data_IF_919688999679
#
_entry.id   IF_919688999679
#
_cell.length_a   1.000
_cell.length_b   1.000
_cell.length_c   1.000
_cell.angle_alpha   90.00
_cell.angle_beta   90.00
_cell.angle_gamma   90.00
#
_symmetry.space_group_name_H-M   'P 1'
#
loop_
_entity.id
_entity.type
_entity.pdbx_description
1 polymer ?
#
# COMPACT_ATOMS: atom_id res chain seq x y z
N UNK A 1 -14.47 -0.24 7.13
CA UNK A 1 -13.05 0.64 5.85
C UNK A 1 -11.97 -0.29 6.12
N UNK A 2 -11.18 -1.54 5.03
CA UNK A 2 -10.36 -1.59 5.15
C UNK A 2 -9.60 -0.79 4.45
N UNK A 3 -8.02 -0.88 4.00
CA UNK A 3 -6.81 0.03 3.81
C UNK A 3 -6.81 0.08 2.18
N UNK A 4 -7.29 -0.79 1.19
CA UNK A 4 -7.37 -0.80 0.11
C UNK A 4 -8.67 0.37 -0.28
N UNK A 5 -9.85 -0.01 0.71
CA UNK A 5 -11.20 1.25 0.17
C UNK A 5 -10.34 2.69 1.00
N UNK A 6 -9.74 2.81 2.01
CA UNK A 6 -9.03 4.16 2.63
C UNK A 6 -7.99 4.68 1.64
N UNK A 7 -7.50 3.66 0.63
CA UNK A 7 -6.75 4.39 -0.68
C UNK A 7 -7.22 4.81 -1.61
N UNK A 8 -8.29 4.33 -2.14
CA UNK A 8 -8.86 4.63 -2.83
C UNK A 8 -10.13 5.98 -2.84
N UNK A 9 -10.30 5.73 -1.35
CA UNK A 9 -11.20 7.03 -0.97
C UNK A 9 -10.18 8.23 -0.95
N UNK A 10 -9.02 8.46 -0.42
CA UNK A 10 -8.18 9.06 -0.38
C UNK A 10 -7.51 9.70 -1.85
N UNK A 11 -7.55 8.97 -2.59
CA UNK A 11 -6.80 8.69 -4.13
C UNK A 11 -7.89 9.63 -4.85
N UNK A 12 -9.23 9.44 -5.10
CA UNK A 12 -10.25 10.10 -5.60
C UNK A 12 -10.30 11.49 -5.14
N UNK A 13 -10.28 11.59 -3.58
CA UNK A 13 -10.27 13.04 -3.32
C UNK A 13 -8.99 13.85 -3.37
N UNK A 14 -7.40 13.39 -3.78
CA UNK A 14 -6.56 14.16 -3.95
C UNK A 14 -6.65 14.46 -5.45
N UNK A 15 -7.14 13.37 -6.22
CA UNK A 15 -7.02 13.61 -7.49
C UNK A 15 -8.18 15.14 -8.06
N UNK A 16 -9.60 14.97 -7.10
CA UNK A 16 -10.00 15.90 -7.57
C UNK A 16 -9.58 17.17 -6.83
N UNK A 17 -9.23 17.43 -5.54
CA UNK A 17 -8.42 18.52 -5.33
C UNK A 17 -7.58 19.35 -6.41
N UNK A 18 -6.80 18.46 -7.55
CA UNK A 18 -6.21 18.62 -8.73
C UNK A 18 -7.11 19.23 -9.96
N UNK A 19 -8.43 19.33 -9.41
CA UNK A 19 -9.36 19.31 -10.40
C UNK A 19 -8.91 18.19 -11.49
N UNK A 20 -8.42 16.93 -11.81
CA UNK A 20 -7.98 15.95 -12.39
C UNK A 20 -9.75 15.04 -13.00
N UNK A 21 -9.71 14.86 -14.23
CA UNK A 21 -10.52 13.53 -14.24
C UNK A 21 -9.58 12.35 -14.28
N UNK A 22 -9.83 11.01 -14.25
CA UNK A 22 -9.27 9.96 -14.12
C UNK A 22 -8.73 9.33 -15.39
N UNK A 23 -9.28 10.21 -16.67
CA UNK A 23 -8.30 10.34 -18.21
C UNK A 23 -6.70 10.99 -17.54
N UNK A 24 -7.10 12.32 -16.56
CA UNK A 24 -5.41 12.79 -16.72
C UNK A 24 -4.87 12.29 -15.59
N UNK A 25 -5.34 11.70 -14.76
CA UNK A 25 -4.36 10.45 -13.88
C UNK A 25 -3.79 9.06 -14.63
N UNK A 26 -4.50 8.88 -15.47
CA UNK A 26 -4.03 7.83 -15.87
C UNK A 26 -2.58 8.05 -17.62
N UNK A 27 -3.19 9.27 -17.44
CA UNK A 27 -2.13 10.18 -18.68
C UNK A 27 -0.72 10.51 -17.52
N UNK A 28 -0.84 10.88 -16.15
CA UNK A 28 0.36 10.96 -15.69
C UNK A 28 0.86 9.87 -15.39
N UNK A 29 0.19 8.59 -15.27
CA UNK A 29 0.75 7.66 -15.00
C UNK A 29 1.23 6.76 -16.31
N UNK A 30 1.19 7.24 -17.54
CA UNK A 30 1.53 6.40 -18.61
C UNK A 30 0.52 5.16 -18.70
N UNK A 31 -0.93 5.58 -18.00
CA UNK A 31 -2.12 3.93 -18.06
C UNK A 31 -2.77 4.82 -18.71
N UNK A 32 -4.10 4.06 -18.86
CA UNK A 32 -5.24 4.12 -19.86
C UNK A 32 -6.53 4.18 -18.73
N UNK A 33 -7.17 5.43 -18.77
CA UNK A 33 -8.50 5.76 -18.01
C UNK A 33 -9.11 4.88 -17.34
N UNK A 34 -9.27 3.59 -18.14
CA UNK A 34 -10.47 2.47 -17.69
C UNK A 34 -9.49 1.74 -16.57
N UNK A 35 -8.24 1.60 -16.10
CA UNK A 35 -7.20 1.32 -15.52
C UNK A 35 -7.94 1.85 -14.19
N UNK A 36 -8.00 3.19 -13.98
CA UNK A 36 -8.03 4.52 -12.67
C UNK A 36 -9.42 4.03 -12.30
N UNK A 37 -10.54 3.77 -13.36
CA UNK A 37 -11.88 3.85 -13.01
C UNK A 37 -11.78 2.55 -12.44
N UNK A 38 -11.17 1.30 -12.82
CA UNK A 38 -11.69 -0.11 -11.86
C UNK A 38 -10.82 0.37 -10.38
N UNK A 39 -9.61 1.04 -10.16
CA UNK A 39 -9.42 0.54 -8.68
C UNK A 39 -10.49 2.07 -7.84
N UNK A 40 -10.75 2.76 -8.66
CA UNK A 40 -11.53 3.49 -8.08
C UNK A 40 -13.37 3.10 -7.41
N UNK A 41 -13.54 2.01 -8.75
CA UNK A 41 -14.91 1.37 -8.19
C UNK A 41 -14.28 0.19 -7.12
N UNK A 42 -12.98 -0.07 -6.64
CA UNK A 42 -12.90 -1.33 -5.23
C UNK A 42 -12.60 -2.31 -6.44
N UNK A 43 -13.11 -2.42 -7.95
CA UNK A 43 -13.00 -3.68 -8.71
C UNK A 43 -11.75 -4.32 -8.83
N UNK A 44 -10.57 -4.08 -8.32
CA UNK A 44 -9.14 -4.64 -8.47
C UNK A 44 -7.98 -4.71 -7.35
N UNK A 45 -7.34 -6.07 -7.01
CA UNK A 45 -6.41 -5.80 -6.60
C UNK A 45 -5.21 -4.44 -6.65
N UNK A 46 -5.14 -3.88 -5.00
CA UNK A 46 -4.03 -2.83 -5.41
C UNK A 46 -2.80 -3.42 -4.70
N UNK A 47 -1.32 -3.62 -5.20
CA UNK A 47 -0.60 -3.53 -4.68
C UNK A 47 0.81 -2.38 -4.48
N UNK A 48 1.39 -2.33 -3.92
CA UNK A 48 2.14 -1.75 -3.11
C UNK A 48 2.70 -0.33 -4.48
N UNK A 49 3.94 -1.18 -5.12
CA UNK A 49 4.32 -0.48 -5.99
C UNK A 49 3.42 0.51 -6.52
N UNK A 50 2.19 -0.36 -7.46
CA UNK A 50 0.91 0.91 -7.87
C UNK A 50 0.75 1.60 -7.00
N UNK A 51 0.33 1.45 -5.48
CA UNK A 51 -0.19 1.84 -5.03
C UNK A 51 0.66 3.45 -4.31
N UNK A 52 2.17 3.49 -4.48
CA UNK A 52 3.20 4.35 -4.87
C UNK A 52 3.37 5.56 -6.05
N UNK A 53 3.39 4.49 -7.00
CA UNK A 53 3.09 4.73 -8.41
C UNK A 53 2.31 6.46 -8.79
N UNK A 54 0.91 5.93 -7.97
CA UNK A 54 -0.41 6.39 -8.09
C UNK A 54 -0.36 7.80 -7.04
N UNK A 55 0.08 7.27 -5.91
CA UNK A 55 0.78 8.46 -4.77
C UNK A 55 1.41 9.55 -5.30
N UNK A 56 2.53 8.91 -5.97
CA UNK A 56 3.84 10.06 -7.01
C UNK A 56 2.99 10.45 -7.75
N UNK A 57 2.16 10.07 -9.12
CA UNK A 57 1.34 10.66 -10.12
C UNK A 57 0.57 12.19 -9.48
N UNK A 58 0.06 11.80 -8.19
CA UNK A 58 -0.65 12.94 -7.35
C UNK A 58 0.40 14.57 -7.12
N UNK A 59 1.48 14.21 -6.82
CA UNK A 59 2.52 14.68 -5.93
C UNK A 59 2.45 14.45 -5.00
N UNK A 60 2.10 13.48 -4.08
CA UNK A 60 2.07 13.03 -2.87
C UNK A 60 2.93 11.77 -2.35
N UNK A 61 3.23 11.53 -1.32
CA UNK A 61 3.68 10.12 -0.42
C UNK A 61 2.53 9.30 -0.15
N UNK A 62 2.59 7.78 -0.25
CA UNK A 62 1.85 6.83 -0.52
C UNK A 62 0.94 6.64 1.39
N UNK A 63 1.55 7.10 2.22
CA UNK A 63 1.36 7.40 3.24
C UNK A 63 -0.16 7.98 3.60
N UNK A 64 0.07 9.14 2.48
CA UNK A 64 -0.88 10.52 2.80
C UNK A 64 -2.48 9.36 1.96
N UNK A 65 -2.01 8.32 1.48
CA UNK A 65 -3.10 7.82 0.52
C UNK A 65 -4.10 6.45 1.85
N UNK A 66 -2.63 6.11 2.45
CA UNK A 66 -3.38 5.26 3.15
C UNK A 66 -3.51 5.25 4.77
N UNK A 67 -3.88 6.70 5.14
CA UNK A 67 -4.01 7.03 6.27
C UNK A 67 -5.61 7.05 6.47
N UNK A 68 -6.45 7.13 7.43
CA UNK A 68 -7.83 7.02 7.82
C UNK A 68 -8.85 8.85 7.02
N UNK A 69 -9.39 8.40 6.43
CA UNK A 69 -9.75 9.82 5.48
C UNK A 69 -10.68 10.62 6.47
N UNK A 70 -10.24 11.51 6.64
CA UNK A 70 -10.69 12.84 7.35
C UNK A 70 -11.79 13.78 6.26
N UNK A 71 -12.71 14.13 6.61
CA UNK A 71 -13.51 15.82 6.30
C UNK A 71 -12.58 16.96 5.88
N UNK A 72 -11.42 16.65 7.22
CA UNK A 72 -10.79 18.09 7.25
C UNK A 72 -9.93 18.79 5.36
N UNK A 73 -9.00 19.76 6.03
CA UNK A 73 -8.60 20.47 5.16
C UNK A 73 -7.52 18.93 4.53
N UNK A 74 -6.92 18.73 2.80
CA UNK A 74 -5.95 17.69 2.45
C UNK A 74 -4.70 18.54 2.99
N UNK A 75 -4.19 17.32 3.80
CA UNK A 75 -2.44 17.70 3.89
C UNK A 75 -1.37 17.13 2.74
N UNK A 76 -1.43 17.85 2.40
CA UNK A 76 -0.35 17.07 1.13
C UNK A 76 1.58 17.15 2.12
N UNK A 77 1.30 15.97 1.73
CA UNK A 77 2.50 15.02 2.17
C UNK A 77 3.98 15.16 0.83
N UNK A 78 4.83 15.63 0.40
CA UNK A 78 5.35 15.37 -0.46
C UNK A 78 6.08 13.87 -0.79
N UNK A 79 6.24 13.87 -1.68
CA UNK A 79 6.67 11.93 -1.56
C UNK A 79 7.89 12.17 -1.33
N UNK A 80 8.30 11.22 -0.57
CA UNK A 80 9.50 10.50 0.22
C UNK A 80 9.82 9.80 -1.05
N UNK A 81 11.02 9.02 -0.44
CA UNK A 81 11.61 7.70 -1.19
C UNK A 81 10.98 6.93 -1.78
N UNK A 82 11.10 6.18 -3.06
CA UNK A 82 10.17 5.35 -3.51
C UNK A 82 9.63 4.25 -2.01
N UNK A 83 8.88 3.90 -2.13
CA UNK A 83 8.25 2.46 -1.30
C UNK A 83 8.12 1.77 -2.23
N UNK A 84 8.59 0.02 -1.41
CA UNK A 84 8.22 -0.79 -2.61
C UNK A 84 7.99 -2.14 -1.33
N UNK A 85 7.69 -3.06 -1.85
CA UNK A 85 7.33 -4.64 -1.64
C UNK A 85 8.86 -5.36 -0.92
N UNK A 86 9.69 -5.04 -1.06
CA UNK A 86 11.45 -5.52 -0.37
C UNK A 86 11.32 -4.33 0.48
N UNK A 87 11.03 -2.81 0.95
CA UNK A 87 11.71 -2.22 2.00
C UNK A 87 10.63 -2.80 3.20
N UNK A 88 9.19 -2.93 2.88
CA UNK A 88 8.41 -3.34 3.84
C UNK A 88 8.60 -4.72 4.31
N UNK A 89 9.17 -5.51 3.19
CA UNK A 89 9.41 -7.27 3.51
C UNK A 89 10.54 -7.07 4.62
N UNK A 90 11.36 -6.36 4.47
CA UNK A 90 12.56 -6.06 5.38
C UNK A 90 12.08 -5.72 6.70
N UNK A 91 11.52 -4.51 6.71
CA UNK A 91 10.63 -4.23 8.03
C UNK A 91 9.65 -4.83 8.76
N UNK A 92 8.98 -6.17 7.86
CA UNK A 92 8.31 -6.98 8.54
C UNK A 92 8.82 -8.25 9.02
N UNK A 93 10.75 -8.44 8.43
CA UNK A 93 10.97 -9.54 9.13
C UNK A 93 11.84 -9.53 10.16
N UNK A 94 12.08 -7.90 10.27
CA UNK A 94 12.97 -7.22 11.27
C UNK A 94 11.85 -7.09 12.33
N UNK A 95 10.53 -6.68 12.59
CA UNK A 95 9.51 -6.93 13.03
C UNK A 95 9.24 -8.10 13.99
N UNK A 96 9.44 -8.83 13.12
CA UNK A 96 9.25 -10.59 13.48
C UNK A 96 9.83 -11.41 14.46
N UNK A 97 11.41 -10.69 14.31
CA UNK A 97 12.30 -11.40 14.44
C UNK A 97 12.50 -10.36 16.12
N UNK A 98 11.74 -9.22 16.44
CA UNK A 98 11.78 -8.40 17.63
C UNK A 98 11.13 -8.89 18.62
N UNK A 99 9.27 -9.33 18.08
CA UNK A 99 8.83 -10.21 18.57
C UNK A 99 8.78 -11.69 18.68
N UNK A 100 10.29 -12.10 18.34
CA UNK A 100 10.35 -13.57 19.16
C UNK A 100 9.65 -14.61 18.52
N UNK A 101 8.94 -14.15 16.99
CA UNK A 101 8.45 -15.76 16.33
C UNK A 101 8.85 -15.83 14.72
N UNK A 102 8.43 -17.16 14.51
CA UNK A 102 8.92 -17.58 13.56
C UNK A 102 8.08 -16.79 12.16
N UNK A 103 8.90 -17.12 11.03
CA UNK A 103 7.77 -16.57 9.99
C UNK A 103 6.49 -17.97 9.85
N UNK A 104 6.95 -19.11 10.17
CA UNK A 104 5.44 -20.35 10.48
C UNK A 104 4.36 -19.33 11.53
N UNK A 105 4.81 -18.90 12.16
CA UNK A 105 3.83 -18.31 13.56
C UNK A 105 3.21 -16.96 12.82
N UNK A 106 3.94 -16.36 11.72
CA UNK A 106 3.25 -14.94 11.28
C UNK A 106 2.28 -15.21 10.17
N UNK A 107 2.49 -16.70 9.37
CA UNK A 107 1.81 -16.88 8.59
C UNK A 107 0.73 -17.21 9.23
N UNK A 108 0.47 -18.45 10.26
CA UNK A 108 -0.47 -18.36 11.18
C UNK A 108 -1.56 -17.21 11.43
N UNK A 109 -1.03 -16.68 11.55
CA UNK A 109 -1.43 -15.45 12.52
C UNK A 109 -2.57 -14.47 11.41
N UNK A 110 -2.06 -14.88 10.18
CA UNK A 110 -2.23 -14.21 8.69
C UNK A 110 -3.32 -14.82 8.17
N UNK A 111 -3.72 -16.36 8.25
CA UNK A 111 -3.98 -17.28 7.32
C UNK A 111 -3.55 -17.51 6.26
N UNK A 112 -1.83 -17.36 6.20
CA UNK A 112 -0.96 -17.42 5.44
C UNK A 112 0.14 -18.84 5.68
N UNK A 113 0.77 -19.62 4.47
CA UNK A 113 1.51 -20.59 4.85
C UNK A 113 3.13 -19.30 5.35
N UNK A 114 4.20 -20.47 5.66
CA UNK A 114 5.46 -20.19 5.90
C UNK A 114 5.84 -19.53 3.98
N UNK A 115 5.75 -20.43 3.29
CA UNK A 115 6.47 -19.65 2.14
C UNK A 115 5.83 -18.64 1.84
N UNK A 116 4.49 -17.97 1.86
CA UNK A 116 4.01 -16.93 1.37
C UNK A 116 4.64 -15.42 2.78
N UNK A 117 5.14 -16.30 3.59
CA UNK A 117 5.58 -15.30 4.33
C UNK A 117 7.23 -15.01 3.92
N UNK A 118 8.07 -16.35 3.57
CA UNK A 118 9.05 -16.35 3.36
C UNK A 118 9.55 -15.38 1.71
N UNK A 119 8.69 -15.19 0.72
CA UNK A 119 8.46 -14.62 -0.13
C UNK A 119 8.24 -13.45 -0.02
N UNK A 120 7.60 -12.76 1.09
CA UNK A 120 7.34 -11.45 1.62
C UNK A 120 8.40 -11.21 1.99
N UNK A 121 9.43 -11.35 2.86
CA UNK A 121 10.63 -11.31 3.64
C UNK A 121 11.93 -11.26 2.12
N UNK A 122 11.67 -11.95 1.58
CA UNK A 122 12.61 -12.35 0.86
C UNK A 122 13.69 -11.07 -0.35
N UNK A 123 14.69 -11.31 -0.09
CA UNK A 123 15.65 -10.23 -0.84
C UNK A 123 16.04 -10.71 -2.43
N UNK A 124 16.20 -9.16 -2.94
CA UNK A 124 16.55 -9.76 -4.84
C UNK A 124 15.20 -9.38 -5.29
N UNK A 125 15.44 -10.77 -6.74
CA UNK A 125 14.34 -10.78 -7.52
C UNK A 125 12.87 -12.01 -7.05
N UNK A 126 13.07 -12.34 -6.21
CA UNK A 126 12.09 -13.17 -5.44
C UNK A 126 10.84 -12.46 -4.89
N UNK A 127 11.00 -11.31 -4.52
CA UNK A 127 10.20 -10.56 -3.55
C UNK A 127 8.89 -10.44 -4.02
N UNK A 128 7.52 -10.87 -3.84
CA UNK A 128 6.62 -11.05 -3.78
C UNK A 128 5.76 -9.50 -3.83
N UNK A 129 4.92 -9.12 -4.91
CA UNK A 129 4.37 -7.50 -4.75
C UNK A 129 3.62 -7.62 -3.67
N UNK A 130 3.49 -6.97 -2.85
CA UNK A 130 2.64 -6.84 -1.47
C UNK A 130 1.67 -6.16 -2.05
N UNK A 131 0.52 -6.89 -1.65
CA UNK A 131 -1.05 -6.56 -1.93
C UNK A 131 -1.38 -5.36 -0.10
N UNK A 132 -2.53 -4.25 -0.70
CA UNK A 132 -2.40 -3.86 0.42
C UNK A 132 -3.49 -4.34 1.29
N UNK A 133 -4.52 -5.38 1.19
CA UNK A 133 -4.80 -6.12 1.80
C UNK A 133 -4.11 -6.93 2.85
N UNK A 134 -3.01 -7.73 2.30
CA UNK A 134 -1.94 -8.41 2.62
C UNK A 134 -1.03 -7.18 4.09
N UNK A 135 -0.70 -6.10 3.74
CA UNK A 135 -0.41 -4.75 4.26
C UNK A 135 -0.90 -4.81 5.38
N UNK A 136 -2.11 -4.88 5.01
CA UNK A 136 -2.99 -4.19 6.40
C UNK A 136 -3.37 -6.05 7.39
N UNK A 137 -2.56 -6.86 6.92
CA UNK A 137 -3.36 -8.11 7.97
C UNK A 137 -1.75 -8.40 8.44
N UNK A 138 -0.69 -8.15 8.02
CA UNK A 138 0.79 -7.98 8.72
C UNK A 138 0.40 -7.02 9.47
N UNK A 139 0.43 -5.61 9.11
CA UNK A 139 0.36 -4.39 10.36
C UNK A 139 -0.72 -5.20 11.38
N UNK A 140 -1.79 -6.04 11.27
CA UNK A 140 -2.64 -6.01 12.20
C UNK A 140 -1.62 -6.95 13.43
N UNK A 141 -1.44 -8.52 12.55
CA UNK A 141 -0.35 -9.45 13.52
C UNK A 141 0.70 -8.81 13.95
N UNK A 142 1.03 -7.52 13.58
CA UNK A 142 2.64 -7.41 14.07
C UNK A 142 2.06 -6.27 15.27
N UNK A 143 1.14 -5.95 15.59
CA UNK A 143 0.18 -4.68 16.18
C UNK A 143 0.46 -3.22 16.17
N UNK A 144 0.84 -2.84 14.93
CA UNK A 144 1.41 -1.79 14.40
C UNK A 144 0.44 -1.34 13.68
N UNK A 145 0.71 0.21 13.00
CA UNK A 145 -0.08 0.83 11.66
C UNK A 145 0.59 0.27 10.73
N UNK A 146 -0.57 0.32 9.15
CA UNK A 146 0.13 -0.21 7.82
C UNK A 146 0.80 1.01 7.49
N UNK A 147 1.06 2.29 7.82
CA UNK A 147 1.95 3.07 7.44
C UNK A 147 2.75 2.87 8.59
N UNK A 148 3.26 2.20 9.52
CA UNK A 148 3.99 2.06 10.16
C UNK A 148 5.16 1.45 9.44
N UNK A 149 5.46 0.29 8.64
CA UNK A 149 5.51 -0.92 8.22
C UNK A 149 6.15 -0.30 6.81
N UNK A 150 6.16 1.20 6.35
CA UNK A 150 6.65 1.90 5.05
C UNK A 150 7.67 3.01 5.38
#
# INVERSE_FOLDING_TARGET
>A
MTLQERFIRNLRRFREDLNWTQEQLGSAMGSDRTVIGRYERSSSRMNLERADELARALGVDVRALLESPTTGPIVRRPPGGPVSSRQVGAKVKMMREAEGITQQELGERIGMDRNHISRIEAQGDNVAALQLSTLERLAAALRVKPVDLL
#
